data_IF_154381427447
#
_entry.id   IF_154381427447
#
_cell.length_a   1.000
_cell.length_b   1.000
_cell.length_c   1.000
_cell.angle_alpha   90.00
_cell.angle_beta   90.00
_cell.angle_gamma   90.00
#
_symmetry.space_group_name_H-M   'P 1'
#
loop_
_entity.id
_entity.type
_entity.pdbx_description
1 polymer ?
#
# COMPACT_ATOMS: atom_id res chain seq x y z
N UNK A 1 0.46 -40.68 -42.07
CA UNK A 1 1.68 -41.32 -41.85
C UNK A 1 2.41 -41.05 -42.71
N UNK A 2 3.44 -40.09 -42.79
CA UNK A 2 4.75 -39.88 -43.59
C UNK A 2 5.66 -38.40 -43.21
N UNK A 3 6.52 -39.13 -41.93
CA UNK A 3 7.90 -39.44 -42.80
C UNK A 3 8.70 -38.07 -43.14
N UNK A 4 9.53 -37.52 -42.20
CA UNK A 4 10.56 -36.34 -42.13
C UNK A 4 11.81 -36.74 -41.66
N UNK A 5 12.42 -37.02 -42.92
CA UNK A 5 14.44 -36.59 -42.33
C UNK A 5 14.66 -35.58 -42.94
N UNK A 6 16.42 -36.00 -42.98
CA UNK A 6 17.51 -35.60 -41.98
C UNK A 6 18.27 -34.32 -42.48
N UNK A 7 19.44 -34.05 -41.58
CA UNK A 7 20.55 -33.96 -41.88
C UNK A 7 21.10 -32.39 -41.25
N UNK A 8 21.83 -31.82 -40.29
CA UNK A 8 22.78 -32.51 -39.74
C UNK A 8 24.15 -31.31 -38.91
N UNK A 9 24.10 -31.79 -37.68
CA UNK A 9 25.54 -31.41 -36.96
C UNK A 9 25.97 -29.94 -36.86
N UNK A 10 26.15 -29.04 -36.25
CA UNK A 10 27.62 -28.80 -35.75
C UNK A 10 27.44 -28.25 -34.03
N UNK A 11 27.90 -28.83 -33.30
CA UNK A 11 29.17 -28.68 -31.93
C UNK A 11 29.59 -27.78 -31.64
N UNK A 12 29.82 -28.04 -30.01
CA UNK A 12 31.14 -28.08 -29.28
C UNK A 12 31.06 -26.61 -28.67
N UNK A 13 31.13 -26.41 -27.12
CA UNK A 13 32.30 -26.02 -25.95
C UNK A 13 32.59 -24.44 -26.46
N UNK A 14 32.19 -23.67 -25.29
CA UNK A 14 32.90 -22.71 -24.36
C UNK A 14 31.97 -22.58 -22.96
N UNK A 15 32.60 -23.14 -21.61
CA UNK A 15 32.94 -22.48 -21.00
C UNK A 15 33.24 -20.43 -20.92
N UNK A 16 33.28 -20.40 -19.63
CA UNK A 16 33.29 -20.79 -18.16
C UNK A 16 32.63 -19.61 -16.98
N UNK A 17 32.77 -19.55 -15.83
CA UNK A 17 32.43 -18.67 -15.18
C UNK A 17 30.99 -17.95 -15.33
N UNK A 18 29.77 -19.21 -14.79
CA UNK A 18 28.57 -18.34 -13.76
C UNK A 18 29.10 -17.66 -12.43
N UNK A 19 29.60 -16.57 -12.47
CA UNK A 19 30.46 -15.52 -11.48
C UNK A 19 30.42 -14.08 -11.65
N UNK A 20 29.24 -13.58 -11.93
CA UNK A 20 28.99 -11.91 -11.80
C UNK A 20 27.49 -12.26 -10.67
N UNK A 21 27.93 -11.65 -10.09
CA UNK A 21 26.56 -11.18 -9.02
C UNK A 21 25.12 -11.21 -9.57
N UNK A 22 24.36 -11.50 -9.02
CA UNK A 22 23.09 -11.32 -9.46
C UNK A 22 23.43 -9.28 -8.84
N UNK A 23 22.79 -8.71 -9.66
CA UNK A 23 23.09 -7.03 -9.46
C UNK A 23 21.98 -7.12 -8.04
N UNK A 24 22.87 -6.30 -7.47
CA UNK A 24 22.18 -6.31 -5.93
C UNK A 24 20.76 -5.72 -6.08
N UNK A 25 19.71 -5.94 -5.94
CA UNK A 25 18.22 -6.04 -5.87
C UNK A 25 17.84 -5.02 -4.82
N UNK A 26 18.64 -3.70 -5.27
CA UNK A 26 17.95 -2.83 -4.18
C UNK A 26 16.36 -2.41 -4.30
N UNK A 27 15.53 -3.22 -3.74
CA UNK A 27 14.51 -3.27 -3.64
C UNK A 27 14.22 -2.70 -2.43
N UNK A 28 14.95 -1.58 -2.13
CA UNK A 28 14.36 -0.99 -0.57
C UNK A 28 13.60 0.09 -0.95
N UNK A 29 12.73 0.33 -1.55
CA UNK A 29 11.89 1.62 -1.39
C UNK A 29 10.56 1.02 -2.01
N UNK A 30 10.21 -0.07 -2.61
CA UNK A 30 8.83 -0.59 -3.27
C UNK A 30 7.39 -0.75 -2.48
N UNK A 31 8.27 -1.38 -1.30
CA UNK A 31 7.58 -1.75 -0.13
C UNK A 31 6.78 -0.73 0.69
N UNK A 32 6.93 0.74 0.69
CA UNK A 32 6.47 2.07 1.16
C UNK A 32 4.97 2.43 0.24
N UNK A 33 4.93 2.12 -0.59
CA UNK A 33 3.42 2.16 -1.47
C UNK A 33 2.79 1.33 -1.59
N UNK A 34 2.60 0.46 -0.96
CA UNK A 34 1.78 -1.03 -0.74
C UNK A 34 0.95 -0.66 0.90
N UNK A 35 1.24 1.48 0.86
CA UNK A 35 0.30 1.99 1.75
C UNK A 35 -1.20 1.56 1.68
N UNK A 36 -2.05 0.37 2.40
CA UNK A 36 -3.24 -0.37 1.75
C UNK A 36 -4.33 0.45 1.75
N UNK A 37 -4.90 0.85 0.47
CA UNK A 37 -6.32 1.86 0.06
C UNK A 37 -7.36 0.57 0.60
N UNK A 38 -7.45 0.39 1.89
CA UNK A 38 -8.96 -0.08 2.39
C UNK A 38 -9.45 1.17 2.72
N UNK A 39 -10.82 0.72 2.88
CA UNK A 39 -12.50 1.55 3.25
C UNK A 39 -12.30 1.32 4.30
N UNK A 40 -12.57 1.94 5.14
CA UNK A 40 -13.10 2.09 6.74
C UNK A 40 -14.17 2.64 7.05
N UNK A 41 -15.25 1.62 7.46
CA UNK A 41 -16.81 2.01 8.17
C UNK A 41 -17.05 2.95 9.28
N UNK A 42 -17.78 3.56 9.35
CA UNK A 42 -17.67 4.32 10.70
C UNK A 42 -17.25 3.45 11.73
N UNK A 43 -17.82 2.02 11.92
CA UNK A 43 -17.50 1.55 13.43
C UNK A 43 -16.01 1.52 13.40
N UNK A 44 -15.55 1.07 12.02
CA UNK A 44 -14.24 1.02 12.13
C UNK A 44 -13.16 2.24 13.00
N UNK A 45 -13.70 3.31 11.90
CA UNK A 45 -13.09 4.64 12.23
C UNK A 45 -13.31 4.68 13.84
N UNK A 46 -14.63 4.52 14.40
CA UNK A 46 -14.44 5.10 15.54
C UNK A 46 -13.90 3.70 16.99
N UNK A 47 -13.41 2.75 16.80
CA UNK A 47 -13.29 1.67 17.55
C UNK A 47 -11.94 1.79 16.98
N UNK A 48 -11.26 2.43 15.95
CA UNK A 48 -9.33 2.53 15.60
C UNK A 48 -8.91 3.97 16.58
N UNK A 49 -10.12 4.89 16.56
CA UNK A 49 -9.51 6.09 17.66
C UNK A 49 -9.97 6.24 18.69
N UNK A 50 -10.99 5.19 18.91
CA UNK A 50 -11.78 5.15 20.67
C UNK A 50 -12.64 6.36 20.71
N UNK A 51 -13.05 6.71 19.90
CA UNK A 51 -14.03 8.19 20.30
C UNK A 51 -15.26 7.60 19.95
N UNK A 52 -15.99 8.68 20.15
CA UNK A 52 -17.52 9.04 20.23
C UNK A 52 -17.92 9.03 18.53
N UNK A 53 -19.35 8.92 18.14
CA UNK A 53 -19.19 9.54 16.84
C UNK A 53 -19.80 10.89 16.96
N UNK A 54 -20.20 11.64 17.54
CA UNK A 54 -20.64 12.64 17.53
C UNK A 54 -19.32 13.98 17.73
N UNK A 55 -17.99 13.11 18.38
CA UNK A 55 -16.78 13.58 18.43
C UNK A 55 -16.01 13.55 16.87
N UNK A 56 -16.19 12.50 16.35
CA UNK A 56 -15.70 12.80 14.98
C UNK A 56 -16.52 13.38 14.08
N UNK A 57 -17.50 13.66 13.96
CA UNK A 57 -17.94 15.18 13.29
C UNK A 57 -17.71 16.10 13.73
N UNK A 58 -17.47 16.41 15.16
CA UNK A 58 -16.34 17.74 15.64
C UNK A 58 -15.21 17.99 14.85
N UNK A 59 -14.51 16.94 14.83
CA UNK A 59 -13.25 16.91 14.10
C UNK A 59 -13.02 17.17 13.16
N UNK A 60 -14.38 16.44 12.28
CA UNK A 60 -14.06 16.73 10.59
C UNK A 60 -14.47 18.04 10.57
N UNK A 61 -14.98 19.08 11.38
CA UNK A 61 -15.10 20.39 10.96
C UNK A 61 -13.74 21.28 11.70
N UNK A 62 -13.24 20.78 12.38
CA UNK A 62 -11.86 21.56 13.43
C UNK A 62 -11.36 22.62 12.08
N UNK A 63 -11.18 23.34 12.22
CA UNK A 63 -10.60 24.49 11.80
C UNK A 63 -8.81 24.50 11.54
N UNK A 64 -8.35 23.65 12.32
CA UNK A 64 -6.93 23.56 12.79
C UNK A 64 -6.37 22.08 11.71
N UNK A 65 -6.63 21.30 12.69
CA UNK A 65 -6.38 19.68 12.45
C UNK A 65 -7.78 18.57 11.79
N UNK A 66 -8.45 19.42 10.99
CA UNK A 66 -9.44 18.21 10.28
C UNK A 66 -9.14 17.01 10.53
N UNK A 67 -10.45 16.32 10.81
CA UNK A 67 -10.13 14.80 10.35
C UNK A 67 -11.36 14.23 8.81
N UNK A 68 -10.42 13.55 8.39
CA UNK A 68 -10.37 13.88 6.93
C UNK A 68 -12.46 13.47 6.52
N UNK A 69 -12.78 14.47 5.75
CA UNK A 69 -14.53 13.76 5.15
C UNK A 69 -14.40 12.75 4.75
N UNK A 70 -16.03 12.33 5.10
CA UNK A 70 -16.03 10.82 4.35
C UNK A 70 -16.21 10.94 2.69
N UNK A 71 -15.66 9.95 2.16
CA UNK A 71 -15.94 9.12 0.70
C UNK A 71 -17.48 8.30 0.85
N UNK A 72 -18.34 8.82 0.10
CA UNK A 72 -19.74 8.22 -0.20
C UNK A 72 -19.53 7.28 -1.48
N UNK A 73 -19.85 6.49 -1.07
CA UNK A 73 -20.38 5.18 -1.90
C UNK A 73 -21.50 4.75 -1.62
N UNK A 74 -22.51 4.79 -2.36
CA UNK A 74 -23.67 4.73 -2.73
C UNK A 74 -24.07 5.67 -1.27
N UNK A 75 -25.11 4.72 -0.40
CA UNK A 75 -25.25 5.39 0.82
C UNK A 75 -24.40 4.77 2.27
N UNK A 76 -23.52 4.79 1.92
CA UNK A 76 -22.61 4.25 2.81
C UNK A 76 -21.14 5.14 2.83
N UNK A 77 -20.91 5.76 4.07
CA UNK A 77 -19.67 6.57 4.22
C UNK A 77 -18.68 5.85 4.48
N UNK A 78 -17.34 6.06 3.72
CA UNK A 78 -16.25 5.38 4.44
C UNK A 78 -15.26 6.17 4.26
N UNK A 79 -13.97 6.07 4.81
CA UNK A 79 -12.66 6.70 4.99
C UNK A 79 -11.76 5.57 4.75
N UNK A 80 -10.78 6.20 3.64
CA UNK A 80 -9.00 5.50 3.62
C UNK A 80 -8.75 5.72 4.70
N UNK A 81 -8.07 4.19 5.15
CA UNK A 81 -7.33 3.78 6.07
C UNK A 81 -5.67 4.87 6.24
N UNK A 82 -5.13 5.00 5.45
CA UNK A 82 -3.74 5.88 4.97
C UNK A 82 -4.60 6.89 5.56
N UNK A 83 -5.33 7.87 5.54
CA UNK A 83 -6.14 9.26 5.42
C UNK A 83 -5.92 9.26 7.12
N UNK A 84 -6.44 7.79 7.86
CA UNK A 84 -6.93 7.84 9.01
C UNK A 84 -5.67 7.94 9.79
N UNK A 85 -4.57 7.00 9.48
CA UNK A 85 -3.29 6.61 9.86
C UNK A 85 -2.36 8.13 10.18
N UNK A 86 -3.18 8.78 8.65
CA UNK A 86 -2.21 9.93 8.85
C UNK A 86 -2.23 11.20 9.56
N UNK A 87 -3.90 11.13 9.62
CA UNK A 87 -4.14 12.21 10.50
C UNK A 87 -3.66 11.75 12.57
N UNK A 88 -3.78 10.27 12.50
CA UNK A 88 -3.13 10.01 13.73
C UNK A 88 -1.63 10.54 14.00
N UNK A 89 -0.98 9.86 12.99
CA UNK A 89 0.20 10.31 12.96
C UNK A 89 0.68 12.10 13.32
N UNK A 90 -0.60 13.02 12.83
CA UNK A 90 -0.45 14.31 12.89
C UNK A 90 -0.83 14.48 14.25
N UNK A 91 -1.69 14.11 15.09
CA UNK A 91 -1.87 14.53 16.42
C UNK A 91 -0.41 13.66 16.94
N UNK A 92 -0.11 12.94 17.15
CA UNK A 92 1.21 12.70 17.99
C UNK A 92 2.07 13.22 17.63
N UNK A 93 2.19 14.17 16.41
CA UNK A 93 3.39 14.76 16.56
C UNK A 93 3.33 16.04 17.07
N UNK A 94 2.08 16.31 17.13
CA UNK A 94 1.43 17.92 18.09
C UNK A 94 1.26 17.88 19.14
N UNK A 95 1.16 16.52 19.72
CA UNK A 95 0.88 16.33 21.21
C UNK A 95 1.82 15.85 22.22
N UNK A 96 3.28 15.64 21.37
CA UNK A 96 4.76 15.13 21.61
C UNK A 96 5.49 16.71 21.45
N UNK A 97 5.05 17.58 21.14
CA UNK A 97 5.87 18.73 20.86
C UNK A 97 5.96 19.94 21.99
#
# INVERSE_FOLDING_TARGET
MSQFPPRAFIRMAAEREASERPPTLTHSNERESEMGLRFLSLRDVLDRLTISRSLLYELIKDPVQPFPAPIHIGRRSVWVENEVESYMRAVLSTARR
#
